data_IF_721074230980
#
_entry.id   IF_721074230980
#
_cell.length_a   1.000
_cell.length_b   1.000
_cell.length_c   1.000
_cell.angle_alpha   90.00
_cell.angle_beta   90.00
_cell.angle_gamma   90.00
#
_symmetry.space_group_name_H-M   'P 1'
#
loop_
_entity.id
_entity.type
_entity.pdbx_description
1 polymer ?
#
# COMPACT_ATOMS: atom_id res chain seq x y z
N UNK A 1 -48.85 6.89 19.48
CA UNK A 1 -48.60 5.93 18.68
C UNK A 1 -47.84 5.67 17.53
N UNK A 2 -46.23 5.37 18.24
CA UNK A 2 -45.13 5.35 17.78
C UNK A 2 -45.14 3.54 17.38
N UNK A 3 -45.33 3.29 15.76
CA UNK A 3 -45.48 1.94 15.40
C UNK A 3 -44.01 1.13 15.51
N UNK A 4 -43.76 0.28 16.71
CA UNK A 4 -42.87 -0.96 16.77
C UNK A 4 -43.31 -2.05 15.25
N UNK A 5 -43.05 -1.50 14.19
CA UNK A 5 -43.25 -2.19 12.99
C UNK A 5 -41.88 -3.48 13.21
N UNK A 6 -42.48 -4.75 12.94
CA UNK A 6 -41.01 -5.61 13.25
C UNK A 6 -40.18 -5.16 11.66
N UNK A 7 -39.00 -5.21 12.02
CA UNK A 7 -37.90 -4.23 10.75
C UNK A 7 -37.95 -5.88 9.97
N UNK A 8 -38.60 -6.58 10.11
CA UNK A 8 -38.08 -8.06 9.36
C UNK A 8 -39.74 -8.62 9.75
N UNK A 9 -40.78 -8.70 8.49
CA UNK A 9 -42.00 -9.38 9.15
C UNK A 9 -42.37 -10.78 7.84
N UNK A 10 -42.02 -11.93 8.41
CA UNK A 10 -41.93 -12.74 7.20
C UNK A 10 -43.65 -13.23 7.02
N UNK A 11 -44.51 -13.03 7.35
CA UNK A 11 -46.16 -13.17 7.72
C UNK A 11 -46.04 -12.27 6.59
N UNK A 12 -45.94 -10.97 6.18
CA UNK A 12 -46.29 -10.03 5.05
C UNK A 12 -44.50 -9.70 4.76
N UNK A 13 -44.07 -10.55 3.83
CA UNK A 13 -42.61 -9.88 3.48
C UNK A 13 -42.42 -8.40 2.75
N UNK A 14 -44.00 -7.68 2.70
CA UNK A 14 -43.57 -6.67 1.50
C UNK A 14 -44.08 -5.68 2.72
N UNK A 15 -44.29 -5.81 3.77
CA UNK A 15 -44.91 -4.94 4.74
C UNK A 15 -44.10 -4.75 5.85
N UNK A 16 -42.46 -5.05 5.75
CA UNK A 16 -40.75 -5.82 6.41
C UNK A 16 -40.45 -3.99 6.22
N UNK A 17 -40.08 -2.88 7.10
CA UNK A 17 -39.98 -1.89 7.42
C UNK A 17 -38.27 -1.74 6.73
N UNK A 18 -37.87 -2.72 6.28
CA UNK A 18 -36.55 -2.58 5.10
C UNK A 18 -36.94 -3.07 4.24
N UNK A 19 -37.94 -3.32 3.54
CA UNK A 19 -38.46 -2.93 2.03
C UNK A 19 -38.74 -2.02 2.22
N UNK A 20 -39.89 -1.27 2.88
CA UNK A 20 -40.96 -0.09 2.57
C UNK A 20 -39.89 1.02 2.76
N UNK A 21 -38.76 0.95 3.38
CA UNK A 21 -37.96 2.03 3.65
C UNK A 21 -36.86 2.13 2.08
N UNK A 22 -36.50 1.14 1.68
CA UNK A 22 -35.25 0.88 0.73
C UNK A 22 -36.08 1.22 -0.56
N UNK A 23 -37.46 1.14 -0.50
CA UNK A 23 -38.51 1.71 -1.80
C UNK A 23 -39.29 2.64 -1.98
N UNK A 24 -39.43 2.91 -0.76
CA UNK A 24 -39.61 4.98 -0.54
C UNK A 24 -41.64 4.48 -0.29
N UNK A 25 -41.78 3.32 0.21
CA UNK A 25 -43.07 3.15 0.62
C UNK A 25 -43.75 3.40 1.89
N UNK A 26 -42.42 3.74 2.80
CA UNK A 26 -42.76 4.71 3.83
C UNK A 26 -41.32 5.86 3.91
N UNK A 27 -42.10 6.94 4.32
CA UNK A 27 -40.96 8.16 4.23
C UNK A 27 -39.97 7.63 5.31
N UNK A 28 -38.55 8.00 4.88
CA UNK A 28 -37.29 8.27 5.83
C UNK A 28 -36.61 9.23 5.24
N UNK A 29 -35.29 9.69 5.98
CA UNK A 29 -34.58 10.74 5.54
C UNK A 29 -33.26 9.73 4.48
N UNK A 30 -33.43 8.75 4.44
CA UNK A 30 -32.60 8.64 3.23
C UNK A 30 -32.69 8.23 1.87
N UNK A 31 -34.39 8.88 1.09
CA UNK A 31 -35.11 8.47 0.15
C UNK A 31 -34.78 6.60 -0.68
N UNK A 32 -34.76 7.18 -1.66
CA UNK A 32 -34.90 5.62 -2.67
C UNK A 32 -33.85 5.16 -2.47
N UNK A 33 -33.77 3.79 -2.27
CA UNK A 33 -32.10 3.00 -2.35
C UNK A 33 -32.16 1.85 -3.18
N UNK A 34 -33.36 1.10 -3.10
CA UNK A 34 -33.81 0.19 -3.89
C UNK A 34 -34.85 0.18 -4.39
N UNK A 35 -35.36 0.30 -5.54
CA UNK A 35 -36.42 0.55 -6.38
C UNK A 35 -37.26 -0.53 -6.12
N UNK A 36 -39.08 -1.02 -6.31
CA UNK A 36 -39.36 -2.29 -6.93
C UNK A 36 -39.26 -2.84 -8.19
N UNK A 37 -38.45 -1.95 -8.95
CA UNK A 37 -38.10 -2.77 -10.21
C UNK A 37 -37.07 -3.44 -9.70
N UNK A 38 -36.04 -3.08 -9.18
CA UNK A 38 -34.39 -3.35 -8.65
C UNK A 38 -34.73 -5.15 -8.39
N UNK A 39 -33.92 -5.57 -9.18
CA UNK A 39 -33.54 -7.46 -8.57
C UNK A 39 -33.13 -7.39 -7.41
N UNK A 40 -32.67 -6.40 -6.78
CA UNK A 40 -32.50 -6.24 -5.44
C UNK A 40 -33.35 -6.67 -4.65
N UNK A 41 -34.54 -5.83 -4.59
CA UNK A 41 -35.94 -5.70 -4.11
C UNK A 41 -36.61 -6.66 -3.64
N UNK A 42 -36.60 -7.75 -5.01
CA UNK A 42 -37.23 -9.21 -4.90
C UNK A 42 -35.99 -9.96 -4.08
N UNK A 43 -34.87 -9.95 -4.32
CA UNK A 43 -33.62 -10.66 -3.59
C UNK A 43 -34.24 -10.56 -2.35
N UNK A 44 -34.08 -9.18 -1.31
CA UNK A 44 -34.70 -9.42 0.06
C UNK A 44 -36.11 -9.39 -0.03
N UNK A 45 -37.29 -9.00 -0.44
CA UNK A 45 -38.35 -10.20 -0.30
C UNK A 45 -38.13 -11.53 -0.59
N UNK A 46 -37.79 -12.31 -1.36
CA UNK A 46 -37.51 -13.74 -1.44
C UNK A 46 -37.06 -13.66 0.33
N UNK A 47 -35.88 -13.40 0.66
CA UNK A 47 -35.14 -13.82 1.44
C UNK A 47 -36.09 -12.99 2.84
N UNK A 48 -36.83 -12.41 3.05
CA UNK A 48 -37.69 -12.30 3.95
C UNK A 48 -38.66 -13.35 4.25
N UNK A 49 -39.26 -13.55 2.83
CA UNK A 49 -40.77 -14.63 2.67
C UNK A 49 -40.03 -16.07 3.08
N UNK A 50 -38.63 -16.20 3.03
CA UNK A 50 -38.41 -17.44 3.52
C UNK A 50 -37.90 -17.59 5.40
N UNK A 51 -38.20 -16.52 5.51
CA UNK A 51 -37.54 -16.35 6.95
C UNK A 51 -36.48 -15.29 7.47
N UNK A 52 -36.10 -14.87 6.68
CA UNK A 52 -34.47 -13.97 6.83
C UNK A 52 -33.83 -15.39 7.58
N UNK A 53 -33.31 -16.13 7.14
CA UNK A 53 -32.31 -17.29 7.15
C UNK A 53 -30.96 -16.37 7.09
N UNK A 54 -30.05 -16.55 8.16
CA UNK A 54 -28.74 -16.13 8.84
C UNK A 54 -27.24 -16.09 7.96
N UNK A 55 -27.85 -17.76 7.21
CA UNK A 55 -26.49 -18.13 7.07
C UNK A 55 -25.89 -19.25 7.33
N UNK A 56 -25.03 -20.56 6.94
CA UNK A 56 -24.39 -20.99 7.48
C UNK A 56 -22.70 -20.81 7.33
N UNK A 57 -21.58 -21.09 8.04
CA UNK A 57 -20.59 -20.59 8.41
C UNK A 57 -19.80 -21.17 6.92
N UNK A 58 -20.83 -22.26 6.19
CA UNK A 58 -20.13 -23.49 5.50
C UNK A 58 -20.84 -22.87 3.80
N UNK A 59 -21.49 -21.96 4.01
CA UNK A 59 -22.02 -21.23 2.52
C UNK A 59 -20.45 -20.71 2.02
N UNK A 60 -20.94 -20.68 0.55
CA UNK A 60 -20.09 -19.85 -0.74
C UNK A 60 -19.54 -18.46 0.01
N UNK A 61 -18.23 -18.24 -0.22
CA UNK A 61 -17.75 -17.01 0.10
C UNK A 61 -16.96 -16.35 -1.31
N UNK A 62 -16.88 -15.31 -1.19
CA UNK A 62 -16.36 -14.86 -2.59
C UNK A 62 -15.14 -14.81 -2.20
N UNK A 63 -13.87 -15.24 -3.28
CA UNK A 63 -12.98 -15.23 -2.93
C UNK A 63 -12.32 -14.58 -4.03
N UNK A 64 -12.76 -14.15 -4.26
CA UNK A 64 -11.99 -12.85 -6.17
C UNK A 64 -13.17 -12.06 -7.04
N UNK A 65 -12.93 -10.98 -6.80
CA UNK A 65 -13.24 -10.23 -8.30
C UNK A 65 -12.70 -10.12 -8.94
N UNK A 66 -13.20 -9.76 -10.27
CA UNK A 66 -12.29 -9.35 -11.47
C UNK A 66 -12.93 -8.50 -12.22
N UNK A 67 -12.40 -6.88 -12.42
CA UNK A 67 -13.11 -5.92 -13.62
C UNK A 67 -12.37 -5.95 -14.62
N UNK A 68 -13.32 -6.08 -15.51
CA UNK A 68 -12.88 -5.82 -17.10
C UNK A 68 -13.98 -4.64 -17.90
N UNK A 69 -13.10 -3.96 -18.56
CA UNK A 69 -11.43 -4.30 -18.76
C UNK A 69 -10.78 -3.48 -17.15
N UNK A 70 -9.17 -4.50 -17.02
CA UNK A 70 -8.24 -4.41 -16.67
C UNK A 70 -7.48 -2.78 -16.73
N UNK A 71 -7.40 -2.40 -18.09
CA UNK A 71 -6.60 -1.18 -18.27
C UNK A 71 -6.96 -1.02 -19.64
N UNK A 72 -7.18 0.26 -20.45
CA UNK A 72 -7.56 0.81 -21.30
C UNK A 72 -6.79 2.17 -21.23
N UNK A 73 -6.89 2.59 -23.04
CA UNK A 73 -6.25 4.20 -23.38
C UNK A 73 -7.60 4.35 -23.72
N UNK A 74 -7.92 5.76 -23.21
CA UNK A 74 -9.50 6.03 -23.41
C UNK A 74 -9.29 8.02 -24.15
N UNK A 75 -9.88 8.27 -24.98
CA UNK A 75 -10.29 9.52 -25.24
C UNK A 75 -10.79 10.73 -24.08
N UNK A 76 -10.52 12.00 -23.87
CA UNK A 76 -11.40 12.65 -22.93
C UNK A 76 -12.86 12.80 -23.32
N UNK A 77 -13.79 12.95 -22.78
CA UNK A 77 -15.30 13.32 -23.06
C UNK A 77 -15.94 11.97 -23.41
N UNK A 78 -15.15 10.81 -22.99
CA UNK A 78 -15.74 9.49 -23.41
C UNK A 78 -16.10 8.36 -22.45
N UNK A 79 -16.99 7.64 -22.40
CA UNK A 79 -17.77 7.08 -21.34
C UNK A 79 -17.38 5.38 -21.34
N UNK A 80 -16.90 5.09 -20.41
CA UNK A 80 -16.45 3.51 -20.61
C UNK A 80 -17.47 2.41 -19.40
N UNK A 81 -18.20 1.59 -19.82
CA UNK A 81 -19.16 0.74 -19.45
C UNK A 81 -17.83 -0.20 -18.29
N UNK A 82 -17.81 -0.77 -17.11
CA UNK A 82 -17.43 -1.47 -16.67
C UNK A 82 -18.20 -2.57 -16.59
N UNK A 83 -17.53 -4.56 -16.02
CA UNK A 83 -18.01 -5.12 -15.88
C UNK A 83 -17.10 -6.01 -14.56
N UNK A 84 -18.15 -6.38 -13.53
CA UNK A 84 -16.75 -6.85 -12.23
C UNK A 84 -17.78 -8.62 -12.40
N UNK A 85 -17.10 -9.54 -12.17
CA UNK A 85 -16.91 -10.89 -12.12
C UNK A 85 -16.81 -11.52 -10.43
N UNK A 86 -17.71 -12.44 -10.23
CA UNK A 86 -17.15 -12.81 -8.40
C UNK A 86 -17.24 -13.93 -8.60
N UNK A 87 -16.07 -14.67 -8.10
CA UNK A 87 -15.91 -15.95 -7.76
C UNK A 87 -15.72 -16.24 -6.49
N UNK A 88 -16.88 -17.32 -6.46
CA UNK A 88 -17.33 -17.92 -5.33
C UNK A 88 -15.99 -19.03 -4.77
N UNK A 89 -15.69 -19.70 -3.83
CA UNK A 89 -15.09 -20.71 -2.94
C UNK A 89 -15.59 -22.00 -3.52
N UNK A 90 -16.96 -22.32 -4.25
CA UNK A 90 -17.39 -23.08 -4.86
C UNK A 90 -17.13 -23.43 -6.36
N UNK A 91 -16.25 -22.54 -6.88
CA UNK A 91 -16.41 -22.34 -8.34
C UNK A 91 -17.26 -21.04 -8.99
N UNK A 92 -18.18 -21.58 -8.51
CA UNK A 92 -19.65 -20.22 -8.86
C UNK A 92 -18.94 -19.20 -9.94
N UNK A 93 -18.99 -18.23 -10.82
CA UNK A 93 -18.72 -17.23 -10.93
C UNK A 93 -20.14 -16.41 -10.96
N UNK A 94 -20.22 -15.03 -11.18
CA UNK A 94 -21.53 -14.53 -11.15
C UNK A 94 -21.11 -12.56 -11.67
N UNK A 95 -21.44 -12.07 -12.49
CA UNK A 95 -21.61 -10.80 -12.71
C UNK A 95 -22.64 -10.20 -11.26
N UNK A 96 -21.37 -9.13 -10.76
CA UNK A 96 -21.80 -8.52 -9.66
C UNK A 96 -21.87 -7.09 -9.90
N UNK A 97 -21.60 -6.70 -11.20
CA UNK A 97 -21.57 -5.18 -11.39
C UNK A 97 -22.30 -4.01 -10.75
N UNK A 98 -23.65 -4.02 -10.74
CA UNK A 98 -24.43 -3.55 -10.17
C UNK A 98 -24.73 -3.52 -8.30
N UNK A 99 -23.92 -4.59 -7.90
CA UNK A 99 -23.74 -4.63 -6.20
C UNK A 99 -22.51 -4.53 -6.27
N UNK A 100 -21.33 -4.22 -7.00
CA UNK A 100 -20.12 -3.61 -6.91
C UNK A 100 -20.36 -2.37 -6.06
N UNK A 101 -19.39 -1.53 -5.30
CA UNK A 101 -19.07 -0.43 -5.14
C UNK A 101 -18.03 -0.12 -5.87
N UNK A 102 -17.78 1.41 -6.35
CA UNK A 102 -16.69 1.82 -7.09
C UNK A 102 -16.11 2.96 -6.50
N UNK A 103 -15.34 3.71 -7.14
CA UNK A 103 -14.84 4.48 -6.41
C UNK A 103 -13.26 5.44 -7.37
N UNK A 104 -13.39 6.30 -8.08
CA UNK A 104 -12.28 7.17 -8.71
C UNK A 104 -11.19 7.66 -7.93
N UNK A 105 -9.74 7.22 -7.61
CA UNK A 105 -9.29 7.98 -7.33
C UNK A 105 -9.25 9.36 -7.79
N UNK A 106 -9.41 9.66 -8.41
CA UNK A 106 -9.07 11.53 -8.72
C UNK A 106 -10.91 12.08 -9.61
N UNK A 107 -11.42 12.71 -9.39
CA UNK A 107 -12.53 12.85 -9.72
C UNK A 107 -12.55 13.98 -10.94
N UNK A 108 -11.83 14.60 -10.76
CA UNK A 108 -11.30 15.83 -11.89
C UNK A 108 -10.75 14.86 -13.24
N UNK A 109 -10.27 13.19 -13.17
CA UNK A 109 -9.62 12.81 -14.40
C UNK A 109 -10.95 11.99 -14.52
N UNK A 110 -11.80 11.65 -13.82
CA UNK A 110 -12.63 10.68 -13.89
C UNK A 110 -13.95 10.37 -12.77
N UNK A 111 -15.01 10.35 -13.26
CA UNK A 111 -16.13 9.88 -12.06
C UNK A 111 -16.59 8.50 -12.99
N UNK A 112 -17.34 8.00 -11.91
CA UNK A 112 -18.24 6.47 -12.09
C UNK A 112 -19.17 6.35 -11.25
N UNK A 113 -20.16 6.22 -11.51
CA UNK A 113 -21.14 5.92 -10.99
C UNK A 113 -21.57 4.22 -10.49
N UNK A 114 -22.68 4.46 -9.80
CA UNK A 114 -23.43 3.12 -9.25
C UNK A 114 -23.38 1.82 -9.75
N UNK A 115 -23.70 2.00 -11.35
CA UNK A 115 -23.68 0.47 -12.89
C UNK A 115 -22.44 0.70 -12.96
N UNK A 116 -21.01 1.20 -12.62
CA UNK A 116 -19.76 1.31 -13.18
C UNK A 116 -19.72 1.71 -14.16
N UNK A 117 -20.33 3.22 -15.03
CA UNK A 117 -20.31 3.67 -15.78
C UNK A 117 -19.14 4.81 -15.62
N UNK A 118 -17.78 4.38 -15.82
CA UNK A 118 -16.93 5.56 -15.66
C UNK A 118 -16.87 6.59 -16.71
N UNK A 119 -17.14 7.74 -16.46
CA UNK A 119 -16.65 8.86 -17.15
C UNK A 119 -15.78 9.74 -17.77
N UNK A 120 -14.86 9.67 -18.83
CA UNK A 120 -13.01 10.57 -18.77
C UNK A 120 -13.45 12.17 -18.88
N UNK A 121 -12.78 12.62 -18.37
CA UNK A 121 -13.10 14.37 -18.03
C UNK A 121 -12.08 14.79 -19.33
N UNK A 122 -12.15 16.10 -18.75
CA UNK A 122 -11.04 16.82 -20.08
C UNK A 122 -9.59 17.02 -19.97
N UNK A 123 -9.28 16.34 -19.06
CA UNK A 123 -7.76 16.50 -18.98
C UNK A 123 -7.08 15.11 -19.01
N UNK A 124 -5.84 15.27 -19.52
CA UNK A 124 -4.91 14.16 -19.70
C UNK A 124 -4.06 13.30 -18.67
N UNK A 125 -4.08 12.04 -17.90
CA UNK A 125 -3.70 11.74 -16.99
C UNK A 125 -4.01 9.93 -16.88
N UNK A 126 -3.27 9.60 -15.96
CA UNK A 126 -3.56 8.19 -15.32
C UNK A 126 -4.89 8.46 -14.22
N UNK A 127 -6.16 7.39 -14.84
CA UNK A 127 -6.63 7.61 -12.94
C UNK A 127 -7.08 6.01 -13.05
N UNK A 128 -7.49 5.96 -11.67
CA UNK A 128 -7.86 4.84 -11.19
C UNK A 128 -9.33 4.41 -11.06
N UNK A 129 -9.98 3.82 -11.15
CA UNK A 129 -11.41 3.46 -10.57
C UNK A 129 -11.15 1.67 -10.06
N UNK A 130 -11.57 2.02 -8.87
CA UNK A 130 -11.82 0.77 -7.77
C UNK A 130 -12.98 0.45 -7.76
N UNK A 131 -13.24 -0.85 -7.51
CA UNK A 131 -14.45 -1.30 -7.48
C UNK A 131 -14.19 -2.58 -6.21
N UNK A 132 -15.31 -2.69 -5.71
CA UNK A 132 -15.10 -3.80 -4.46
C UNK A 132 -16.76 -4.53 -4.09
N UNK A 133 -16.43 -5.34 -3.81
CA UNK A 133 -17.58 -6.32 -3.73
C UNK A 133 -17.32 -7.30 -2.59
N UNK A 134 -18.14 -7.50 -1.70
CA UNK A 134 -18.00 -8.55 -0.30
C UNK A 134 -16.87 -8.50 0.39
N UNK A 135 -15.68 -7.10 0.57
CA UNK A 135 -14.37 -7.45 0.68
C UNK A 135 -13.55 -7.80 -0.12
N UNK A 136 -13.77 -8.00 -1.17
CA UNK A 136 -12.86 -8.13 -2.11
C UNK A 136 -12.94 -6.57 -3.39
N UNK A 137 -11.63 -6.69 -3.80
CA UNK A 137 -11.24 -5.05 -4.38
C UNK A 137 -10.19 -5.58 -5.63
N UNK A 138 -10.59 -4.95 -7.04
CA UNK A 138 -9.40 -5.10 -8.11
C UNK A 138 -10.09 -3.67 -8.90
N UNK A 139 -9.17 -3.36 -9.80
CA UNK A 139 -9.63 -1.72 -10.19
C UNK A 139 -9.23 -2.14 -11.78
N UNK A 140 -9.80 -0.75 -12.41
CA UNK A 140 -9.60 -0.38 -13.86
C UNK A 140 -8.61 0.82 -13.83
N UNK A 141 -7.84 0.60 -14.64
CA UNK A 141 -6.88 1.92 -15.00
C UNK A 141 -7.37 2.57 -16.15
N UNK A 142 -7.50 3.89 -16.22
CA UNK A 142 -7.46 4.66 -17.58
C UNK A 142 -6.60 5.37 -17.72
N UNK A 143 -5.70 5.46 -19.01
CA UNK A 143 -5.08 5.91 -19.19
C UNK A 143 -5.36 6.97 -20.24
N UNK A 144 -5.57 8.50 -20.15
CA UNK A 144 -5.91 9.26 -21.10
C UNK A 144 -4.43 10.31 -21.73
N UNK A 145 -4.02 9.74 -23.17
CA UNK A 145 -2.91 10.35 -23.60
C UNK A 145 -3.05 11.71 -23.53
N UNK A 146 -2.18 12.13 -23.54
CA UNK A 146 -1.62 14.15 -23.53
C UNK A 146 -1.74 14.52 -25.12
N UNK A 147 -2.58 15.14 -25.46
CA UNK A 147 -2.65 15.44 -27.11
C UNK A 147 -2.50 13.94 -28.33
N UNK A 148 -2.36 14.71 -29.40
CA UNK A 148 -1.78 13.91 -30.50
C UNK A 148 -1.00 12.95 -30.36
N UNK A 149 -0.71 12.05 -30.57
CA UNK A 149 0.08 10.65 -31.11
C UNK A 149 1.73 11.60 -31.44
N UNK A 150 2.84 11.17 -30.58
CA UNK A 150 3.60 11.22 -31.59
C UNK A 150 4.01 10.03 -32.03
N UNK A 151 4.41 10.99 -33.37
CA UNK A 151 4.28 10.24 -34.64
C UNK A 151 6.12 9.31 -34.29
N UNK A 152 6.67 10.35 -33.93
CA UNK A 152 8.56 9.87 -33.70
C UNK A 152 8.90 9.86 -32.53
N UNK A 153 8.33 8.87 -31.74
CA UNK A 153 8.46 9.01 -30.35
C UNK A 153 9.71 8.53 -29.56
N UNK A 154 10.61 9.40 -28.97
CA UNK A 154 12.58 9.17 -29.23
C UNK A 154 12.44 7.72 -28.40
N UNK A 155 13.58 7.25 -28.91
CA UNK A 155 14.06 6.17 -28.55
C UNK A 155 15.02 6.50 -27.29
N UNK A 156 14.75 6.80 -25.63
CA UNK A 156 15.18 7.07 -24.24
C UNK A 156 15.65 6.11 -24.06
N UNK A 157 17.30 6.14 -23.78
CA UNK A 157 18.30 5.02 -22.75
C UNK A 157 17.98 5.23 -21.83
N UNK A 158 17.83 3.72 -21.19
CA UNK A 158 17.56 3.11 -20.28
C UNK A 158 18.50 2.99 -19.33
N UNK A 159 19.02 4.18 -18.07
CA UNK A 159 20.29 3.86 -17.29
C UNK A 159 20.06 2.32 -16.57
N UNK A 160 18.68 1.85 -16.21
CA UNK A 160 19.04 1.04 -15.36
C UNK A 160 17.40 0.76 -14.80
N UNK A 161 17.00 -0.95 -14.51
CA UNK A 161 15.52 -1.29 -14.51
C UNK A 161 14.83 -0.78 -14.07
N UNK A 162 14.60 0.89 -13.30
CA UNK A 162 13.59 1.62 -12.81
C UNK A 162 13.01 2.59 -14.20
N UNK A 163 14.12 2.69 -14.82
CA UNK A 163 13.37 3.76 -16.56
C UNK A 163 12.65 2.55 -17.28
N UNK A 164 12.47 1.63 -17.35
CA UNK A 164 11.91 0.49 -18.49
C UNK A 164 10.29 0.99 -18.10
N UNK A 165 10.03 0.65 -16.44
CA UNK A 165 8.75 0.58 -16.43
C UNK A 165 8.26 1.91 -16.31
N UNK A 166 9.20 3.35 -16.28
CA UNK A 166 8.87 4.62 -16.19
C UNK A 166 8.78 4.95 -17.53
N UNK A 167 9.51 5.04 -18.58
CA UNK A 167 9.28 5.20 -20.02
C UNK A 167 8.08 4.25 -20.69
N UNK A 168 7.57 3.38 -20.42
CA UNK A 168 6.62 2.63 -20.19
C UNK A 168 5.23 3.27 -20.43
N UNK A 169 5.27 3.31 -18.93
CA UNK A 169 3.93 4.49 -18.49
C UNK A 169 3.93 6.07 -19.15
N UNK A 170 5.44 6.70 -19.63
CA UNK A 170 5.19 7.77 -20.17
C UNK A 170 5.08 7.72 -21.68
N UNK A 171 5.14 6.69 -22.02
CA UNK A 171 4.86 6.80 -23.83
C UNK A 171 3.38 6.48 -23.89
N UNK A 172 2.66 5.68 -22.96
CA UNK A 172 1.17 4.78 -22.77
C UNK A 172 0.46 6.52 -22.42
N UNK A 173 1.27 7.55 -21.67
CA UNK A 173 0.44 9.36 -21.58
C UNK A 173 0.82 9.72 -22.94
N UNK A 174 1.91 9.71 -23.69
CA UNK A 174 1.96 10.64 -24.88
C UNK A 174 2.98 11.48 -24.13
N UNK A 175 4.12 11.54 -23.12
CA UNK A 175 5.10 12.10 -22.49
C UNK A 175 6.20 12.02 -23.18
N UNK A 176 6.69 12.75 -23.46
CA UNK A 176 8.55 12.28 -23.79
C UNK A 176 9.12 12.43 -22.35
N UNK A 177 9.88 11.88 -21.76
CA UNK A 177 10.50 12.45 -20.65
C UNK A 177 11.72 13.58 -20.86
N UNK A 178 11.60 14.23 -20.06
CA UNK A 178 12.48 15.92 -20.15
C UNK A 178 13.89 15.33 -20.04
N UNK A 179 14.43 16.02 -21.35
CA UNK A 179 15.95 15.92 -21.35
C UNK A 179 16.78 15.98 -19.93
N UNK A 180 17.99 16.00 -20.10
CA UNK A 180 19.19 15.72 -19.33
C UNK A 180 19.31 17.24 -18.61
N UNK A 181 19.16 17.76 -17.51
CA UNK A 181 19.30 19.18 -17.49
C UNK A 181 21.07 19.85 -17.48
N UNK A 182 21.41 21.04 -17.25
CA UNK A 182 22.46 21.36 -17.32
C UNK A 182 23.42 21.11 -16.03
N UNK A 183 24.74 21.03 -16.05
CA UNK A 183 25.58 21.01 -15.11
C UNK A 183 25.59 21.23 -13.72
N UNK A 184 25.11 22.96 -13.90
CA UNK A 184 24.80 23.78 -12.30
C UNK A 184 23.62 23.30 -11.78
N UNK A 185 22.47 23.03 -12.43
CA UNK A 185 21.11 22.36 -12.08
C UNK A 185 21.66 20.57 -10.95
N UNK A 186 21.97 20.31 -12.13
CA UNK A 186 22.94 18.80 -11.82
C UNK A 186 23.06 18.65 -10.34
N UNK A 187 24.50 19.37 -10.10
CA UNK A 187 25.60 19.65 -9.25
C UNK A 187 24.27 20.35 -7.71
N UNK A 188 23.55 21.36 -7.97
CA UNK A 188 22.57 21.72 -6.57
C UNK A 188 22.14 20.76 -6.64
N UNK A 189 21.25 19.92 -7.25
CA UNK A 189 20.25 19.07 -7.35
C UNK A 189 20.81 17.67 -6.40
N UNK A 190 21.66 17.55 -6.69
CA UNK A 190 22.74 16.02 -6.51
C UNK A 190 23.09 16.12 -5.05
N UNK A 191 23.75 17.54 -5.09
CA UNK A 191 23.95 17.91 -3.52
C UNK A 191 22.77 18.00 -2.08
N UNK A 192 22.25 18.27 -2.58
CA UNK A 192 20.79 18.79 -1.81
C UNK A 192 20.17 17.40 -1.66
N UNK A 193 19.95 16.47 -2.47
CA UNK A 193 19.49 14.81 -2.22
C UNK A 193 20.36 13.75 -1.55
N UNK A 194 21.91 14.38 -2.32
CA UNK A 194 22.95 13.06 -1.41
C UNK A 194 22.71 13.25 0.40
N UNK A 195 23.59 14.63 -0.01
CA UNK A 195 23.77 14.87 1.42
C UNK A 195 23.09 16.09 2.36
N UNK A 196 21.89 16.69 1.55
CA UNK A 196 21.10 17.68 2.22
C UNK A 196 22.18 18.97 2.32
N UNK A 197 23.08 19.60 1.76
CA UNK A 197 23.72 20.20 1.57
C UNK A 197 24.27 20.98 0.15
N UNK A 198 24.27 22.34 0.23
CA UNK A 198 25.23 23.31 -1.11
C UNK A 198 26.66 23.02 -1.44
N UNK A 199 26.87 22.81 -2.37
CA UNK A 199 28.10 23.02 -3.30
C UNK A 199 29.01 24.27 -2.25
N UNK A 200 30.41 23.89 -1.81
CA UNK A 200 31.06 25.32 -2.14
C UNK A 200 31.45 25.86 -3.18
N UNK A 201 31.88 27.27 -3.14
CA UNK A 201 31.98 27.96 -4.78
C UNK A 201 33.16 27.01 -5.39
N UNK A 202 34.19 26.90 -4.54
CA UNK A 202 34.96 26.06 -5.35
C UNK A 202 34.97 24.78 -5.91
N UNK A 203 34.11 23.81 -5.13
CA UNK A 203 33.74 22.91 -5.72
C UNK A 203 32.64 22.92 -6.67
N UNK A 204 31.85 24.09 -7.24
CA UNK A 204 30.91 24.20 -8.15
C UNK A 204 32.10 24.68 -9.26
N UNK A 205 32.98 25.66 -9.11
CA UNK A 205 33.71 26.10 -10.17
C UNK A 205 34.66 24.78 -10.84
N UNK A 206 35.46 23.67 -9.72
CA UNK A 206 35.80 22.83 -10.36
C UNK A 206 35.30 21.68 -11.12
N UNK A 207 33.62 21.65 -10.58
CA UNK A 207 32.54 20.84 -11.62
C UNK A 207 32.62 21.43 -12.89
N UNK A 208 32.19 22.38 -12.73
CA UNK A 208 31.37 23.37 -13.96
C UNK A 208 33.03 23.22 -15.34
N UNK A 209 34.19 23.42 -14.42
CA UNK A 209 35.11 23.45 -15.38
C UNK A 209 35.81 21.73 -16.22
N UNK A 210 35.18 20.75 -15.13
CA UNK A 210 35.69 19.34 -15.93
C UNK A 210 34.87 19.34 -17.08
N UNK A 211 35.08 18.85 -17.97
CA UNK A 211 35.40 18.46 -19.09
C UNK A 211 34.81 16.48 -18.85
N UNK A 212 35.48 16.00 -18.39
CA UNK A 212 34.66 14.32 -18.82
C UNK A 212 33.95 13.82 -18.19
N UNK A 213 33.59 13.02 -19.37
CA UNK A 213 32.24 12.69 -19.68
C UNK A 213 31.09 11.57 -18.61
N UNK A 214 32.32 11.30 -17.58
CA UNK A 214 31.88 10.45 -16.17
C UNK A 214 31.75 11.39 -14.97
N UNK A 215 32.16 12.59 -15.21
CA UNK A 215 32.47 13.76 -13.87
C UNK A 215 30.71 13.64 -12.70
N UNK A 216 29.81 13.00 -13.49
CA UNK A 216 28.45 13.36 -13.00
C UNK A 216 27.90 12.00 -12.45
N UNK A 217 28.83 10.46 -12.49
CA UNK A 217 28.87 9.53 -11.55
C UNK A 217 29.45 9.75 -10.45
N UNK A 218 31.25 10.17 -10.79
CA UNK A 218 32.60 10.49 -9.95
C UNK A 218 31.97 11.08 -8.80
N UNK A 219 30.80 12.30 -9.38
CA UNK A 219 30.53 13.32 -8.10
C UNK A 219 29.86 12.28 -6.91
N UNK A 220 28.69 11.72 -7.84
CA UNK A 220 27.73 10.71 -6.76
C UNK A 220 28.61 10.00 -5.74
N UNK A 221 29.57 8.94 -6.67
CA UNK A 221 30.33 8.36 -5.82
C UNK A 221 31.20 9.14 -4.29
N UNK A 222 31.71 10.39 -5.36
CA UNK A 222 32.55 11.27 -4.20
C UNK A 222 31.51 11.47 -2.86
N UNK A 223 30.12 11.56 -3.19
CA UNK A 223 29.04 12.45 -2.16
C UNK A 223 28.33 11.16 -0.94
N UNK A 224 28.13 9.74 -1.70
CA UNK A 224 28.35 9.04 -1.10
C UNK A 224 29.26 8.42 -0.11
N UNK A 225 30.26 8.68 0.01
CA UNK A 225 31.27 8.51 0.80
C UNK A 225 31.83 9.80 1.57
N UNK A 226 30.63 10.53 2.03
CA UNK A 226 31.27 11.93 2.76
C UNK A 226 29.93 11.19 3.88
N UNK A 227 30.58 12.14 4.97
CA UNK A 227 30.44 12.20 6.66
C UNK A 227 28.44 12.09 6.63
N UNK A 228 28.38 12.93 5.78
CA UNK A 228 27.17 14.15 5.33
C UNK A 228 26.02 13.54 5.00
N UNK A 229 26.30 12.50 4.10
CA UNK A 229 25.42 10.99 3.77
C UNK A 229 24.81 10.20 5.02
N UNK A 230 26.12 9.82 5.52
CA UNK A 230 25.27 9.02 6.45
C UNK A 230 24.37 9.67 7.43
N UNK A 231 24.70 11.09 8.06
CA UNK A 231 23.95 11.90 8.67
C UNK A 231 22.76 12.33 8.38
N UNK A 232 22.48 12.78 7.07
CA UNK A 232 21.31 12.99 6.69
C UNK A 232 20.53 11.94 6.12
N UNK A 233 20.64 11.25 5.68
CA UNK A 233 19.83 9.61 5.58
C UNK A 233 19.90 9.17 7.26
N UNK A 234 20.26 8.72 8.18
CA UNK A 234 20.10 8.61 9.45
C UNK A 234 18.69 9.74 9.70
N UNK A 235 18.98 11.17 9.61
CA UNK A 235 18.02 12.33 10.23
C UNK A 235 16.83 11.47 9.84
N UNK A 236 16.53 10.81 8.30
CA UNK A 236 15.60 10.32 7.81
C UNK A 236 14.93 9.51 8.36
N UNK A 237 15.43 8.31 8.16
CA UNK A 237 15.39 6.97 8.87
C UNK A 237 15.01 7.18 10.37
N UNK A 238 15.86 7.83 11.10
CA UNK A 238 15.47 8.11 12.81
C UNK A 238 13.94 9.03 13.03
N UNK A 239 13.53 9.17 11.99
CA UNK A 239 12.24 9.72 11.86
C UNK A 239 11.07 8.89 11.85
N UNK A 240 11.45 7.95 10.79
CA UNK A 240 10.59 6.69 10.31
C UNK A 240 10.87 5.62 11.55
N UNK A 241 12.01 4.91 11.94
CA UNK A 241 12.03 4.08 12.97
C UNK A 241 11.94 4.95 14.38
N UNK A 242 11.31 6.11 14.54
CA UNK A 242 10.72 6.77 15.99
C UNK A 242 11.84 6.79 16.58
N UNK A 243 13.20 7.32 16.78
CA UNK A 243 14.44 7.59 17.37
C UNK A 243 13.92 8.37 18.56
N UNK A 244 13.38 7.96 19.97
CA UNK A 244 12.54 8.92 20.57
C UNK A 244 13.46 9.13 22.20
N UNK A 245 13.90 10.83 22.05
CA UNK A 245 14.62 10.68 23.26
C UNK A 245 14.72 10.58 24.60
N UNK A 246 12.49 11.22 24.34
CA UNK A 246 12.25 11.44 25.67
C UNK A 246 11.97 9.82 26.43
N UNK A 247 11.34 9.28 25.41
CA UNK A 247 11.80 7.65 25.83
C UNK A 247 12.35 6.82 26.44
N UNK A 248 13.63 7.00 25.48
CA UNK A 248 14.42 6.56 25.69
C UNK A 248 16.03 6.82 26.77
N UNK A 249 15.57 7.82 26.77
CA UNK A 249 16.68 9.13 27.42
C UNK A 249 17.77 8.92 26.33
N UNK A 250 18.80 10.09 27.15
CA UNK A 250 19.86 9.94 25.89
C UNK A 250 21.03 8.95 25.38
N UNK A 251 21.48 8.27 25.91
CA UNK A 251 22.36 6.80 26.20
C UNK A 251 21.87 5.99 24.88
N UNK A 252 20.19 5.39 25.15
CA UNK A 252 19.83 4.78 24.19
C UNK A 252 19.54 4.96 23.03
N UNK A 253 18.31 6.75 23.03
CA UNK A 253 18.77 7.17 21.46
C UNK A 253 19.63 7.14 20.91
N UNK A 254 20.50 8.04 21.37
CA UNK A 254 22.08 7.99 20.38
C UNK A 254 22.80 6.49 20.40
N UNK A 255 22.26 5.47 20.52
CA UNK A 255 23.01 4.62 20.42
C UNK A 255 22.19 3.86 19.16
N UNK A 256 20.80 4.14 19.25
CA UNK A 256 19.74 3.97 18.55
C UNK A 256 19.72 4.47 16.87
N UNK A 257 20.38 5.83 16.78
CA UNK A 257 20.75 7.11 16.18
C UNK A 257 21.98 6.26 15.46
N UNK A 258 23.09 6.02 16.30
CA UNK A 258 24.38 5.82 15.80
C UNK A 258 24.10 4.24 15.22
N UNK A 259 23.17 3.66 15.45
CA UNK A 259 23.28 2.33 14.68
C UNK A 259 22.71 2.47 13.38
N UNK A 260 21.72 3.54 12.79
CA UNK A 260 21.14 3.71 11.39
C UNK A 260 22.10 4.29 10.96
N UNK A 261 22.71 5.53 11.31
CA UNK A 261 24.11 6.07 10.78
C UNK A 261 25.08 5.63 10.15
N UNK A 262 25.45 4.27 11.12
CA UNK A 262 26.36 3.57 11.11
C UNK A 262 26.22 2.55 9.57
N UNK A 263 25.12 2.05 9.91
CA UNK A 263 24.55 1.27 7.85
C UNK A 263 24.57 1.95 7.31
N UNK A 264 24.39 3.20 7.42
CA UNK A 264 24.63 4.32 5.93
C UNK A 264 25.61 4.05 5.37
N UNK A 265 26.56 4.86 6.53
CA UNK A 265 27.68 5.06 6.34
C UNK A 265 28.72 3.46 5.92
N UNK A 266 28.43 2.66 6.31
CA UNK A 266 29.10 1.53 6.15
C UNK A 266 28.54 0.79 4.51
N UNK A 267 27.30 1.44 3.71
CA UNK A 267 26.32 0.70 2.74
C UNK A 267 25.85 -0.09 3.01
N UNK A 268 25.56 -0.36 4.34
CA UNK A 268 24.72 -1.81 4.44
C UNK A 268 23.65 -2.20 3.35
N UNK A 269 23.16 -3.15 3.37
CA UNK A 269 22.35 -3.63 2.00
C UNK A 269 21.03 -3.58 2.77
N UNK A 270 19.54 -2.65 2.30
CA UNK A 270 18.44 -2.63 2.89
C UNK A 270 17.86 -4.46 3.30
N UNK A 271 17.99 -5.02 2.39
CA UNK A 271 17.74 -6.80 3.46
C UNK A 271 18.29 -6.96 4.47
N UNK A 272 19.64 -6.78 4.58
CA UNK A 272 19.98 -6.62 5.81
C UNK A 272 19.65 -6.15 6.95
N UNK A 273 19.55 -4.52 6.77
CA UNK A 273 19.33 -3.34 7.71
C UNK A 273 17.52 -3.96 8.28
N UNK A 274 17.19 -4.47 7.89
CA UNK A 274 15.30 -4.62 7.25
C UNK A 274 15.60 -6.03 8.05
N UNK A 275 16.65 -6.88 8.08
CA UNK A 275 16.73 -8.30 8.76
C UNK A 275 17.13 -8.04 10.56
N UNK A 276 18.36 -7.09 10.51
CA UNK A 276 18.93 -6.55 11.36
C UNK A 276 17.75 -6.32 12.47
N UNK A 277 16.81 -5.06 12.44
CA UNK A 277 15.78 -4.50 12.64
C UNK A 277 14.71 -5.75 13.17
N UNK A 278 14.31 -6.60 12.43
CA UNK A 278 12.79 -7.26 12.52
C UNK A 278 13.35 -8.48 13.49
N UNK A 279 14.79 -8.75 13.28
CA UNK A 279 15.23 -10.11 14.16
C UNK A 279 15.84 -9.89 15.43
N UNK A 280 15.70 -8.07 15.65
CA UNK A 280 16.74 -8.29 16.82
C UNK A 280 16.08 -9.18 18.13
N UNK A 281 17.19 -9.55 18.67
CA UNK A 281 16.86 -10.10 19.83
C UNK A 281 18.05 -10.07 20.39
N UNK A 282 18.30 -9.99 22.47
CA UNK A 282 19.34 -10.18 23.11
C UNK A 282 18.87 -8.56 23.87
N UNK A 283 20.05 -7.89 24.58
CA UNK A 283 20.39 -6.79 25.10
C UNK A 283 19.85 -6.05 24.55
N UNK A 284 19.39 -4.86 24.76
CA UNK A 284 18.92 -3.59 24.42
C UNK A 284 19.98 -2.89 24.71
N UNK A 285 20.94 -3.06 25.35
CA UNK A 285 22.22 -2.28 25.16
C UNK A 285 23.22 -2.72 24.39
N UNK A 286 23.08 -4.00 23.90
CA UNK A 286 24.09 -4.34 22.84
C UNK A 286 23.52 -4.67 21.43
N UNK A 287 22.33 -4.69 21.23
CA UNK A 287 21.84 -4.59 19.97
C UNK A 287 20.74 -3.64 19.71
N UNK A 288 21.29 -2.27 19.19
CA UNK A 288 20.17 -1.08 19.58
C UNK A 288 19.30 -1.37 18.34
N UNK A 289 19.20 -2.15 17.61
CA UNK A 289 17.90 -2.44 16.55
C UNK A 289 16.57 -2.74 17.85
N UNK A 290 17.29 -3.09 18.77
CA UNK A 290 15.87 -3.69 19.11
C UNK A 290 15.59 -2.36 20.57
N UNK A 291 16.15 -1.37 20.23
CA UNK A 291 15.22 0.14 20.75
C UNK A 291 13.72 0.39 20.07
N UNK A 292 14.31 -0.11 18.35
CA UNK A 292 12.39 0.39 18.06
C UNK A 292 11.54 -0.21 18.35
N UNK A 293 11.54 -1.56 19.22
CA UNK A 293 10.61 -2.12 20.19
C UNK A 293 10.45 -1.89 21.32
N UNK A 294 11.57 -1.34 21.97
CA UNK A 294 11.10 -0.15 23.18
C UNK A 294 10.31 1.00 23.03
N UNK A 295 10.38 1.58 21.63
CA UNK A 295 9.43 2.95 21.23
C UNK A 295 8.13 2.84 20.65
N UNK A 296 8.21 1.60 19.91
CA UNK A 296 6.91 1.00 19.34
C UNK A 296 6.83 -0.15 19.69
N UNK A 297 5.65 -0.14 21.33
CA UNK A 297 6.23 -1.02 22.24
C UNK A 297 4.50 -2.13 22.06
N UNK A 298 3.42 -1.75 21.15
CA UNK A 298 2.08 -2.51 20.96
C UNK A 298 2.17 -3.20 19.65
N UNK A 299 1.95 -4.46 19.92
CA UNK A 299 2.32 -5.44 18.29
C UNK A 299 1.61 -4.57 17.43
N UNK A 300 0.23 -4.36 17.36
CA UNK A 300 -0.44 -3.94 16.70
C UNK A 300 -0.12 -2.48 15.67
N UNK A 301 1.18 -1.59 16.62
CA UNK A 301 2.14 -0.62 15.74
C UNK A 301 2.86 -0.75 15.68
N UNK A 302 3.83 -2.30 15.65
CA UNK A 302 4.63 -2.43 15.31
C UNK A 302 4.53 -3.27 13.98
N UNK A 303 3.63 -3.83 13.71
CA UNK A 303 3.12 -4.37 12.40
C UNK A 303 2.76 -3.44 11.58
N UNK A 304 1.76 -2.11 11.96
CA UNK A 304 1.52 -1.11 10.84
C UNK A 304 2.76 -0.27 10.34
N UNK A 305 4.06 -0.07 11.75
CA UNK A 305 4.82 1.13 11.48
C UNK A 305 6.03 0.02 10.48
N UNK A 306 5.97 -1.56 10.40
CA UNK A 306 7.41 -2.00 9.38
C UNK A 306 6.37 -2.17 8.62
N UNK A 307 5.54 -2.41 8.31
CA UNK A 307 4.84 -2.75 6.70
C UNK A 307 5.08 -1.33 6.29
N UNK A 308 4.79 -0.24 6.85
CA UNK A 308 4.93 1.01 6.50
C UNK A 308 5.93 1.62 5.46
N UNK A 309 7.12 1.22 6.61
CA UNK A 309 8.72 1.48 6.49
C UNK A 309 9.49 0.83 5.57
N UNK A 310 9.08 -0.86 5.74
CA UNK A 310 9.50 -1.81 4.74
C UNK A 310 9.15 -2.21 3.27
N UNK A 311 8.03 -1.92 3.32
CA UNK A 311 7.41 -2.74 2.40
C UNK A 311 6.14 -1.64 2.06
N UNK A 312 6.30 -0.41 2.41
CA UNK A 312 5.40 0.79 1.47
C UNK A 312 3.95 0.86 1.57
N UNK A 313 3.31 0.00 2.36
CA UNK A 313 1.68 -0.58 2.92
C UNK A 313 1.00 -0.01 3.89
N UNK A 314 -0.07 0.61 3.93
CA UNK A 314 -0.54 0.90 5.09
C UNK A 314 -1.45 -0.03 4.91
N UNK A 315 -1.04 -1.06 6.17
CA UNK A 315 -2.05 -2.35 6.42
C UNK A 315 -3.31 -1.97 7.74
N UNK A 316 -2.95 -0.59 8.56
CA UNK A 316 -3.55 -0.26 9.49
C UNK A 316 -4.73 -0.57 8.94
N UNK A 317 -5.66 0.29 8.49
CA UNK A 317 -7.05 0.41 8.02
C UNK A 317 -7.40 -0.90 7.95
N UNK A 318 -6.95 -1.87 7.81
CA UNK A 318 -7.40 -3.54 7.79
C UNK A 318 -7.31 -4.31 8.95
N UNK A 319 -6.99 -3.06 10.16
CA UNK A 319 -7.31 -3.42 11.66
C UNK A 319 -8.75 -4.01 12.25
N UNK A 320 -9.64 -3.21 11.62
CA UNK A 320 -10.98 -2.78 11.91
C UNK A 320 -12.23 -3.71 10.86
N UNK A 321 -11.95 -3.51 9.62
CA UNK A 321 -12.15 -3.83 8.81
C UNK A 321 -11.12 -4.52 7.42
N UNK A 322 -11.76 -4.91 6.05
CA UNK A 322 -10.84 -5.19 4.68
C UNK A 322 -10.43 -4.00 4.62
N UNK A 323 -9.01 -3.35 4.08
CA UNK A 323 -8.78 -2.28 3.43
C UNK A 323 -9.85 -1.74 2.56
N UNK A 324 -10.06 -0.55 2.44
CA UNK A 324 -11.15 -0.14 2.00
C UNK A 324 -11.12 0.34 0.48
N UNK A 325 -9.44 0.36 0.33
CA UNK A 325 -8.89 0.87 -0.98
C UNK A 325 -7.48 0.32 -1.32
N UNK A 326 -7.49 -1.57 -0.98
CA UNK A 326 -6.39 -2.15 -1.12
C UNK A 326 -6.91 -4.13 -0.66
N UNK A 327 -6.42 -4.37 -1.41
CA UNK A 327 -6.23 -5.73 -1.14
C UNK A 327 -6.45 -6.77 0.29
N UNK A 328 -6.03 -5.92 1.28
CA UNK A 328 -5.23 -6.20 2.76
C UNK A 328 -6.70 -6.51 3.51
N UNK A 329 -6.84 -7.74 3.94
CA UNK A 329 -7.79 -8.23 4.54
C UNK A 329 -7.79 -8.16 6.12
N UNK A 330 -8.58 -8.24 6.87
CA UNK A 330 -8.61 -8.21 8.67
C UNK A 330 -7.59 -9.60 8.63
N UNK A 331 -7.92 -10.36 8.06
CA UNK A 331 -6.89 -11.67 8.76
C UNK A 331 -5.18 -11.61 8.20
N UNK A 332 -4.87 -10.69 6.93
CA UNK A 332 -3.86 -10.16 6.63
C UNK A 332 -2.82 -9.57 7.88
N UNK A 333 -3.57 -8.53 7.85
CA UNK A 333 -3.38 -7.43 9.19
C UNK A 333 -3.34 -8.27 10.78
N UNK A 334 -4.17 -9.19 11.15
CA UNK A 334 -3.77 -9.93 12.27
C UNK A 334 -2.87 -11.14 12.10
N UNK A 335 -2.68 -11.55 10.55
CA UNK A 335 -1.41 -12.17 10.78
C UNK A 335 0.00 -11.82 10.72
N UNK A 336 0.02 -10.57 10.13
CA UNK A 336 1.34 -9.59 10.46
C UNK A 336 1.30 -9.36 11.89
N UNK A 337 0.29 -9.00 13.06
CA UNK A 337 0.14 -8.90 14.09
C UNK A 337 0.93 -9.72 15.04
N UNK A 338 0.01 -11.01 14.52
CA UNK A 338 0.94 -12.25 15.29
C UNK A 338 2.21 -12.86 15.21
N UNK A 339 2.96 -11.90 14.62
CA UNK A 339 4.40 -12.11 14.25
C UNK A 339 5.15 -11.42 15.37
N UNK A 340 4.54 -10.00 16.15
CA UNK A 340 4.74 -9.29 16.83
C UNK A 340 4.37 -9.60 18.03
N UNK A 341 3.41 -10.14 18.50
CA UNK A 341 3.06 -10.46 19.97
C UNK A 341 3.78 -11.61 20.64
N UNK A 342 4.49 -12.43 19.73
CA UNK A 342 5.48 -12.71 20.64
C UNK A 342 7.00 -12.01 21.75
N UNK A 343 6.69 -11.36 20.87
CA UNK A 343 8.04 -10.08 21.24
C UNK A 343 7.86 -9.57 22.75
N UNK A 344 8.91 -9.80 23.64
CA UNK A 344 8.47 -9.11 25.08
C UNK A 344 9.95 -9.03 25.58
N UNK A 345 9.92 -8.23 26.08
CA UNK A 345 11.02 -7.49 27.27
C UNK A 345 11.03 -8.47 28.62
N UNK A 346 12.28 -9.20 29.17
CA UNK A 346 12.75 -9.23 30.21
C UNK A 346 13.81 -8.78 30.73
N UNK A 347 13.80 -8.84 32.18
CA UNK A 347 14.83 -8.20 33.11
C UNK A 347 15.87 -8.89 33.62
N UNK A 348 17.21 -8.48 32.75
CA UNK A 348 18.22 -9.07 33.72
C UNK A 348 19.35 -8.20 34.53
N UNK A 349 20.25 -8.55 34.85
CA UNK A 349 21.06 -7.95 36.00
C UNK A 349 22.21 -6.94 35.27
N UNK A 350 21.90 -7.53 33.77
CA UNK A 350 22.76 -6.54 32.31
C UNK A 350 21.87 -5.60 32.08
N UNK A 351 20.72 -4.95 32.22
CA UNK A 351 19.40 -4.65 32.03
C UNK A 351 18.30 -5.02 31.04
N UNK A 352 17.52 -4.43 30.86
CA UNK A 352 16.51 -5.43 29.73
C UNK A 352 16.67 -6.18 28.62
N UNK A 353 16.40 -7.31 28.11
CA UNK A 353 16.44 -7.72 27.02
C UNK A 353 15.49 -8.37 25.95
N UNK A 354 15.30 -7.72 24.69
CA UNK A 354 14.51 -8.51 23.40
C UNK A 354 14.59 -10.09 23.85
N UNK A 355 13.13 -10.20 24.04
CA UNK A 355 13.32 -12.03 23.25
C UNK A 355 11.80 -12.15 23.01
N UNK A 356 12.42 -13.53 21.56
CA UNK A 356 11.04 -14.45 21.38
C UNK A 356 10.43 -15.06 22.17
N UNK A 357 8.77 -15.50 22.33
CA UNK A 357 8.78 -15.95 23.03
C UNK A 357 8.16 -17.30 22.36
N UNK A 358 8.36 -17.26 21.17
CA UNK A 358 7.68 -18.29 20.31
C UNK A 358 5.94 -18.92 19.69
N UNK A 359 5.01 -17.77 21.37
CA UNK A 359 3.89 -18.21 21.65
C UNK A 359 3.20 -16.88 20.88
N UNK A 360 3.02 -16.83 20.00
CA UNK A 360 1.74 -15.85 19.22
C UNK A 360 0.46 -15.83 19.74
N UNK A 361 -0.10 -15.08 19.98
CA UNK A 361 -1.17 -14.68 20.49
C UNK A 361 -2.24 -13.31 20.11
N UNK A 362 -2.47 -13.46 19.14
CA UNK A 362 -3.64 -13.23 17.93
C UNK A 362 -4.93 -14.10 17.74
N UNK A 363 -6.10 -13.17 17.81
CA UNK A 363 -7.06 -13.68 17.78
C UNK A 363 -8.00 -12.42 16.66
N UNK A 364 -8.38 -13.09 15.93
CA UNK A 364 -9.37 -12.22 14.56
C UNK A 364 -10.55 -11.75 14.86
N UNK A 365 -10.88 -10.59 15.51
CA UNK A 365 -11.92 -10.14 15.81
C UNK A 365 -13.23 -10.69 15.69
N UNK A 366 -13.47 -10.75 14.00
CA UNK A 366 -14.73 -11.11 13.74
C UNK A 366 -15.18 -12.22 13.85
N UNK A 367 -14.22 -13.76 13.31
CA UNK A 367 -13.80 -15.06 13.40
C UNK A 367 -13.80 -15.79 14.51
N UNK A 368 -13.27 -14.86 15.65
CA UNK A 368 -12.37 -15.76 17.02
C UNK A 368 -11.84 -16.28 17.18
N UNK A 369 -11.26 -17.01 15.66
CA UNK A 369 -10.05 -17.71 15.39
C UNK A 369 -8.64 -17.29 15.91
N UNK A 370 -7.88 -18.75 16.09
CA UNK A 370 -6.40 -18.43 16.53
C UNK A 370 -5.58 -17.62 14.91
N UNK A 371 -5.13 -16.19 15.48
CA UNK A 371 -4.38 -15.86 13.92
C UNK A 371 -3.21 -16.06 14.03
N UNK A 372 -2.20 -16.88 13.21
CA UNK A 372 -1.08 -17.41 12.85
C UNK A 372 0.11 -16.21 12.53
N UNK A 373 1.71 -16.24 13.03
CA UNK A 373 2.11 -15.33 11.68
C UNK A 373 2.15 -16.12 10.44
N UNK A 374 1.72 -14.83 9.78
CA UNK A 374 1.69 -15.47 8.44
C UNK A 374 2.78 -14.17 7.77
N UNK A 375 3.34 -14.97 6.95
CA UNK A 375 4.28 -13.89 5.94
C UNK A 375 3.65 -13.37 4.22
N UNK A 376 3.73 -11.99 4.55
CA UNK A 376 3.46 -11.25 3.44
C UNK A 376 2.93 -11.93 2.63
N UNK A 377 2.11 -11.54 2.03
CA UNK A 377 1.85 -12.04 0.26
C UNK A 377 1.89 -13.99 0.58
N UNK A 378 1.05 -15.10 0.58
CA UNK A 378 1.30 -16.20 0.62
C UNK A 378 2.13 -16.54 -0.94
N UNK A 379 2.76 -15.70 -1.73
CA UNK A 379 2.93 -15.49 -2.36
C UNK A 379 4.22 -14.56 -2.58
N UNK A 380 5.80 -14.80 -1.46
CA UNK A 380 6.55 -13.97 -1.85
C UNK A 380 6.82 -14.07 -3.42
N UNK A 381 6.54 -13.29 -4.18
CA UNK A 381 7.42 -13.08 -5.60
C UNK A 381 8.61 -13.89 -5.84
N UNK A 382 8.36 -14.78 -6.58
CA UNK A 382 9.18 -15.81 -7.14
C UNK A 382 10.67 -15.01 -8.03
N UNK A 383 11.49 -14.14 -7.48
CA UNK A 383 12.26 -13.60 -7.80
C UNK A 383 12.60 -14.53 -9.06
N UNK A 384 12.74 -13.90 -10.76
CA UNK A 384 12.60 -14.99 -11.49
C UNK A 384 14.13 -15.56 -11.35
N UNK A 385 14.22 -16.91 -10.98
CA UNK A 385 15.71 -17.56 -11.34
C UNK A 385 15.89 -17.37 -12.64
N UNK A 386 16.88 -16.33 -13.18
CA UNK A 386 17.78 -15.89 -14.54
C UNK A 386 17.95 -14.35 -13.95
N UNK A 387 18.99 -14.00 -12.80
CA UNK A 387 20.55 -14.57 -13.85
C UNK A 387 21.21 -15.47 -12.53
N UNK A 388 21.45 -16.54 -13.18
CA UNK A 388 22.88 -16.76 -12.52
C UNK A 388 23.79 -16.63 -13.02
N UNK A 389 24.53 -15.75 -11.99
CA UNK A 389 25.36 -14.74 -12.18
C UNK A 389 25.86 -13.99 -11.24
N UNK A 390 25.78 -14.55 -9.88
CA UNK A 390 26.63 -13.57 -8.60
C UNK A 390 28.05 -14.41 -8.54
N UNK A 391 28.66 -13.80 -9.61
CA UNK A 391 29.78 -13.10 -9.82
C UNK A 391 30.24 -11.68 -9.60
N UNK A 392 29.71 -10.70 -9.46
CA UNK A 392 30.32 -9.32 -9.05
C UNK A 392 29.72 -9.08 -7.52
N UNK A 393 31.00 -8.40 -7.28
CA UNK A 393 30.40 -8.10 -5.75
C UNK A 393 31.37 -9.45 -4.86
N UNK A 394 32.28 -10.15 -4.83
CA UNK A 394 33.46 -10.41 -3.53
C UNK A 394 34.37 -10.06 -4.50
N UNK A 395 35.44 -9.56 -3.53
CA UNK A 395 37.15 -9.29 -3.63
C UNK A 395 37.16 -7.75 -4.43
N UNK A 396 37.74 -6.82 -3.74
CA UNK A 396 38.23 -5.92 -3.62
C UNK A 396 38.29 -4.96 -2.40
#
# INVERSE_FOLDING_TARGET
MQGRGRRVFPASPDRSLLLLKADGGLPHGGGIRIGTEQPEHQTLLDWVAAGAPFGSPDDPKVIAIKVTPHEEQLSMRTTRKLSVEATWSDGRKMDVTRLATYQSNNDALATVDEDGQVTIGESAGGVTVMATYLGQVDVFQAIVPRGEAIENYPAVAEANFIDAPIHAKLKKLNIVPSGECDDAIYLRRVYLDIIGTLPTPEKARSFLADDRGDKRARLVDELLKRPEYADYWALKWADLLRVDLLKLGHKRAYLYYKWIRDSFSTNTPLDQFAYELVAAEGSVAESPAAQFYSVVSKPNEMASTISQVLLGVRIECAQCHHHPYDRWSQTDYYGMQAFFTQVAFKNSPRGQVLVSTGNAKSTHPRSRKRSLPTPWHNRCPKLRQQVTGASYWRNG
#
